data_IF_872600787261
#
_entry.id   IF_872600787261
#
_cell.length_a   1.000
_cell.length_b   1.000
_cell.length_c   1.000
_cell.angle_alpha   90.00
_cell.angle_beta   90.00
_cell.angle_gamma   90.00
#
_symmetry.space_group_name_H-M   'P 1'
#
loop_
_entity.id
_entity.type
_entity.pdbx_description
1 polymer ?
#
# COMPACT_ATOMS: atom_id res chain seq x y z
N UNK A 1 13.97 52.25 21.91
CA UNK A 1 13.45 51.14 21.64
C UNK A 1 12.81 50.44 20.34
N UNK A 2 13.75 50.87 19.72
CA UNK A 2 13.72 49.96 18.30
C UNK A 2 14.16 48.35 18.30
N UNK A 3 14.85 47.91 19.11
CA UNK A 3 15.38 46.75 19.36
C UNK A 3 14.52 45.58 19.82
N UNK A 4 14.13 45.84 20.73
CA UNK A 4 13.15 44.50 20.99
C UNK A 4 11.80 43.86 20.15
N UNK A 5 11.49 44.90 19.41
CA UNK A 5 10.30 44.79 18.48
C UNK A 5 10.99 43.99 17.01
N UNK A 6 12.00 44.01 16.38
CA UNK A 6 12.98 43.35 16.13
C UNK A 6 12.98 41.79 16.18
N UNK A 7 13.23 41.74 17.53
CA UNK A 7 14.24 40.45 18.01
C UNK A 7 12.98 39.71 18.02
N UNK A 8 11.62 40.30 18.72
CA UNK A 8 10.05 39.82 18.69
C UNK A 8 9.56 39.20 16.86
N UNK A 9 9.93 39.96 16.29
CA UNK A 9 9.93 39.24 14.85
C UNK A 9 10.24 38.50 14.41
N UNK A 10 11.83 38.40 14.92
CA UNK A 10 12.84 37.53 14.14
C UNK A 10 12.26 35.91 14.87
N UNK A 11 12.06 35.92 16.12
CA UNK A 11 11.70 35.02 17.65
C UNK A 11 10.63 34.51 16.48
N UNK A 12 9.32 35.24 15.76
CA UNK A 12 7.84 34.67 15.26
C UNK A 12 8.36 34.32 14.07
N UNK A 13 8.63 34.85 13.23
CA UNK A 13 9.12 34.05 11.97
C UNK A 13 10.26 32.75 12.04
N UNK A 14 11.22 32.81 12.74
CA UNK A 14 11.62 31.44 13.33
C UNK A 14 10.34 29.96 13.53
N UNK A 15 9.61 30.91 14.41
CA UNK A 15 8.83 29.78 14.91
C UNK A 15 7.74 29.57 14.04
N UNK A 16 7.72 30.61 12.98
CA UNK A 16 6.45 29.59 11.96
C UNK A 16 7.40 28.79 10.84
N UNK A 17 8.46 29.15 10.96
CA UNK A 17 9.77 28.63 9.80
C UNK A 17 9.80 27.50 10.42
N UNK A 18 9.69 26.97 11.54
CA UNK A 18 9.82 26.14 12.32
C UNK A 18 8.58 25.06 12.50
N UNK A 19 7.18 25.18 12.61
CA UNK A 19 6.09 24.76 12.46
C UNK A 19 5.95 24.45 11.18
N UNK A 20 5.81 25.01 9.66
CA UNK A 20 6.03 24.59 8.78
C UNK A 20 6.57 23.59 8.33
N UNK A 21 8.32 23.34 9.12
CA UNK A 21 9.06 22.32 8.62
C UNK A 21 8.44 21.54 9.24
N UNK A 22 7.73 21.39 10.55
CA UNK A 22 7.17 20.39 10.92
C UNK A 22 6.06 19.93 10.38
N UNK A 23 5.52 20.25 10.19
CA UNK A 23 4.63 20.48 8.92
C UNK A 23 4.53 19.65 7.98
N UNK A 24 5.59 19.46 6.97
CA UNK A 24 6.21 19.32 6.13
C UNK A 24 6.88 17.91 6.08
N UNK A 25 7.63 17.67 7.33
CA UNK A 25 7.96 16.78 7.89
C UNK A 25 7.20 15.36 8.40
N UNK A 26 6.14 16.21 8.98
CA UNK A 26 5.03 14.94 9.05
C UNK A 26 4.18 14.65 8.30
N UNK A 27 4.09 15.66 7.07
CA UNK A 27 2.95 15.42 6.35
C UNK A 27 3.87 14.50 5.11
N UNK A 28 5.64 14.22 4.75
CA UNK A 28 6.00 13.30 4.33
C UNK A 28 6.21 12.08 4.71
N UNK A 29 5.84 11.75 6.24
CA UNK A 29 5.67 10.72 7.29
C UNK A 29 4.26 10.20 7.03
N UNK A 30 3.43 10.66 6.63
CA UNK A 30 1.96 10.64 6.38
C UNK A 30 1.50 10.49 4.87
N UNK A 31 2.54 10.07 3.97
CA UNK A 31 2.79 9.77 3.24
C UNK A 31 1.53 11.01 1.44
N UNK A 32 1.65 12.47 1.89
CA UNK A 32 0.94 12.89 1.11
C UNK A 32 1.65 13.73 -0.11
N UNK A 33 2.34 12.62 -0.95
CA UNK A 33 3.14 13.05 -1.90
C UNK A 33 2.61 11.72 -2.72
N UNK A 34 2.83 12.20 -4.02
CA UNK A 34 2.46 11.50 -5.39
C UNK A 34 3.52 10.10 -5.53
N UNK A 35 4.46 9.82 -4.43
CA UNK A 35 5.50 8.65 -4.61
C UNK A 35 5.25 7.85 -3.23
N UNK A 36 4.58 8.42 -2.36
CA UNK A 36 3.85 7.99 -1.10
C UNK A 36 2.75 6.62 -1.37
N UNK A 37 1.95 6.48 -2.38
CA UNK A 37 1.30 5.78 -2.99
C UNK A 37 2.01 4.47 -3.15
N UNK A 38 3.40 4.44 -3.82
CA UNK A 38 3.99 3.23 -4.30
C UNK A 38 4.01 2.06 -3.37
N UNK A 39 4.45 2.84 -1.81
CA UNK A 39 5.28 2.41 -0.64
C UNK A 39 4.49 1.92 0.13
N UNK A 40 3.07 2.19 0.52
CA UNK A 40 2.78 2.06 1.34
C UNK A 40 2.01 0.55 2.03
N UNK A 41 1.97 -0.06 0.89
CA UNK A 41 1.98 -1.80 1.35
C UNK A 41 3.47 -2.70 1.53
N UNK A 42 3.88 -2.15 1.20
CA UNK A 42 5.68 -3.22 1.63
C UNK A 42 5.59 -3.36 2.87
N UNK A 43 5.01 -2.82 4.23
CA UNK A 43 5.24 -4.50 5.05
C UNK A 43 4.25 -5.17 5.33
N UNK A 44 2.85 -4.84 4.60
CA UNK A 44 1.71 -6.16 3.77
C UNK A 44 2.52 -6.94 3.25
N UNK A 45 3.12 -7.23 1.97
CA UNK A 45 3.82 -7.57 1.33
C UNK A 45 5.04 -8.21 1.86
N UNK A 46 5.44 -7.51 2.26
CA UNK A 46 6.38 -8.54 3.25
C UNK A 46 6.20 -9.64 4.37
N UNK A 47 4.94 -9.52 4.87
CA UNK A 47 4.18 -10.24 5.56
C UNK A 47 3.54 -11.29 4.74
N UNK A 48 3.16 -11.10 3.35
CA UNK A 48 2.23 -12.21 2.77
C UNK A 48 3.13 -13.36 2.69
N UNK A 49 4.24 -12.68 1.71
CA UNK A 49 6.05 -13.42 1.66
C UNK A 49 6.54 -14.10 2.59
N UNK A 50 6.04 -13.50 3.52
CA UNK A 50 6.60 -14.46 5.32
C UNK A 50 5.63 -15.81 5.36
N UNK A 51 4.17 -15.24 5.08
CA UNK A 51 3.20 -16.08 5.33
C UNK A 51 3.38 -17.56 4.43
N UNK A 52 3.91 -17.02 3.11
CA UNK A 52 3.65 -17.57 1.87
C UNK A 52 5.33 -17.66 0.88
N UNK A 53 6.48 -18.36 2.08
CA UNK A 53 6.98 -18.16 0.89
C UNK A 53 7.41 -19.37 0.12
N UNK A 54 7.78 -18.24 -1.24
CA UNK A 54 7.72 -18.41 -2.39
C UNK A 54 8.21 -20.16 -3.13
N UNK A 55 9.26 -20.59 -2.74
CA UNK A 55 10.21 -21.85 -3.03
C UNK A 55 8.99 -22.97 -2.11
N UNK A 56 7.88 -23.24 -1.15
CA UNK A 56 7.19 -23.84 -0.89
C UNK A 56 5.77 -23.65 -1.52
N UNK A 57 5.46 -22.38 -1.85
CA UNK A 57 4.39 -22.06 -2.63
C UNK A 57 3.75 -22.39 -4.01
N UNK A 58 4.51 -22.77 -5.06
CA UNK A 58 4.73 -23.13 -6.52
C UNK A 58 3.27 -23.65 -6.83
N UNK A 59 3.00 -23.33 -8.06
CA UNK A 59 1.98 -24.44 -8.75
C UNK A 59 0.19 -24.22 -8.00
N UNK A 60 0.19 -22.78 -7.24
CA UNK A 60 -1.11 -23.24 -6.22
C UNK A 60 -2.14 -21.93 -7.21
N UNK A 61 -2.80 -22.35 -6.14
CA UNK A 61 -4.09 -20.91 -6.96
C UNK A 61 -3.87 -19.67 -5.98
N UNK A 62 -3.66 -18.57 -6.30
CA UNK A 62 -3.29 -16.97 -6.11
C UNK A 62 -4.80 -16.76 -6.00
N UNK A 63 -5.17 -15.94 -4.60
CA UNK A 63 -6.14 -14.82 -4.74
C UNK A 63 -5.68 -13.62 -4.52
N UNK A 64 -5.36 -12.94 -5.77
CA UNK A 64 -4.86 -11.53 -5.97
C UNK A 64 -5.56 -10.61 -6.37
N UNK A 65 -5.21 -9.58 -4.80
CA UNK A 65 -6.22 -8.13 -5.26
C UNK A 65 -6.22 -7.34 -3.42
N UNK A 66 -7.47 -6.55 -3.96
CA UNK A 66 -7.59 -5.87 -2.80
C UNK A 66 -8.08 -6.15 -1.24
N UNK A 67 -8.77 -5.54 -0.88
CA UNK A 67 -9.53 -5.90 0.84
C UNK A 67 -10.25 -6.72 0.68
N UNK A 68 -11.16 -7.06 -0.34
CA UNK A 68 -12.08 -8.11 -0.40
C UNK A 68 -11.52 -9.48 -0.44
N UNK A 69 -10.26 -9.64 -0.76
CA UNK A 69 -9.77 -10.85 -0.28
C UNK A 69 -8.70 -10.97 0.80
N UNK A 70 -8.27 -9.89 1.36
CA UNK A 70 -7.64 -9.78 2.54
C UNK A 70 -8.25 -9.80 3.82
N UNK A 71 -9.75 -9.42 3.63
CA UNK A 71 -11.23 -9.65 4.80
C UNK A 71 -11.68 -11.34 4.42
N UNK A 72 -10.91 -11.89 3.44
CA UNK A 72 -11.71 -13.56 3.38
C UNK A 72 -10.01 -14.24 4.30
N UNK A 73 -10.52 -14.27 5.06
CA UNK A 73 -9.80 -15.13 6.25
C UNK A 73 -9.85 -16.77 6.43
N UNK A 74 -10.68 -17.05 6.05
CA UNK A 74 -11.54 -18.49 6.18
C UNK A 74 -11.05 -19.55 4.65
N UNK A 75 -10.62 -18.33 3.40
CA UNK A 75 -10.52 -18.99 2.40
C UNK A 75 -9.91 -20.06 2.12
N UNK A 76 -8.62 -20.05 2.97
CA UNK A 76 -7.44 -21.53 2.61
C UNK A 76 -9.01 -22.44 3.71
N UNK A 77 -9.15 -22.32 4.29
CA UNK A 77 -10.33 -23.23 5.05
C UNK A 77 -11.11 -23.55 4.27
N UNK A 78 -11.79 -22.83 3.68
CA UNK A 78 -12.91 -23.41 2.92
C UNK A 78 -12.77 -24.33 1.22
N UNK A 79 -11.45 -24.20 1.17
CA UNK A 79 -10.81 -25.05 -0.13
C UNK A 79 -9.59 -25.85 0.15
N UNK A 80 -9.55 -26.86 1.10
CA UNK A 80 -8.21 -27.70 1.82
C UNK A 80 -8.02 -28.35 0.62
N UNK A 81 -8.74 -28.81 -0.27
CA UNK A 81 -8.33 -29.38 -1.29
C UNK A 81 -7.38 -29.08 -2.36
N UNK A 82 -7.57 -27.40 -2.03
CA UNK A 82 -6.84 -26.91 -3.34
C UNK A 82 -5.68 -26.19 -2.87
N UNK A 83 -4.19 -26.02 -3.50
CA UNK A 83 -3.42 -25.20 -2.91
C UNK A 83 -3.52 -24.11 -3.10
N UNK A 84 -4.74 -23.09 -2.10
CA UNK A 84 -4.50 -21.73 -1.99
C UNK A 84 -4.08 -21.02 -1.46
N UNK A 85 -3.57 -19.89 -1.78
CA UNK A 85 -2.97 -18.40 -1.28
C UNK A 85 -4.01 -17.43 -1.00
N UNK A 86 -4.09 -16.77 -0.24
CA UNK A 86 -4.56 -15.58 -0.43
C UNK A 86 -3.50 -14.13 -0.09
N UNK A 87 -3.41 -13.78 -1.65
CA UNK A 87 -2.32 -12.23 -1.58
C UNK A 87 -3.01 -11.18 -1.56
N UNK A 88 -3.92 -10.39 -1.06
CA UNK A 88 -5.21 -9.61 -0.76
C UNK A 88 -4.14 -8.64 -0.01
N UNK A 89 -4.17 -7.72 -0.03
CA UNK A 89 -3.68 -6.29 0.56
C UNK A 89 -4.63 -5.19 0.44
N UNK A 90 -4.68 -4.60 1.17
CA UNK A 90 -5.99 -3.78 1.88
C UNK A 90 -6.31 -2.56 0.80
N UNK A 91 -6.68 -1.66 0.14
CA UNK A 91 -6.76 -0.40 -0.17
C UNK A 91 -6.58 -0.15 -1.71
N UNK A 92 -4.95 -1.35 -1.72
CA UNK A 92 -4.61 -1.28 -3.26
C UNK A 92 -5.37 -1.14 -4.43
N UNK A 93 -4.80 -0.53 -5.49
CA UNK A 93 -5.18 0.01 -6.50
C UNK A 93 -4.68 -0.85 -7.94
N UNK A 94 -5.26 -0.92 -9.29
CA UNK A 94 -4.52 -1.72 -10.21
C UNK A 94 -3.05 -1.62 -10.01
N UNK A 95 -2.31 -0.22 -10.40
CA UNK A 95 -1.04 0.20 -10.14
C UNK A 95 -0.62 -0.22 -8.80
N UNK A 96 -1.13 -0.30 -7.56
CA UNK A 96 -0.60 -1.09 -6.85
C UNK A 96 -0.34 -2.21 -7.08
N UNK A 97 -1.36 -3.19 -7.67
CA UNK A 97 -0.97 -4.68 -7.91
C UNK A 97 0.09 -4.92 -8.84
N UNK A 98 0.14 -4.07 -9.96
CA UNK A 98 0.91 -4.21 -10.99
C UNK A 98 2.88 -3.72 -10.69
N UNK A 99 2.23 -3.05 -9.44
CA UNK A 99 3.94 -2.69 -8.90
C UNK A 99 4.01 -3.79 -8.20
N UNK A 100 3.26 -4.53 -7.29
CA UNK A 100 3.39 -5.58 -6.59
C UNK A 100 3.53 -7.10 -7.11
N UNK A 101 3.17 -7.47 -8.46
CA UNK A 101 3.16 -8.39 -9.07
C UNK A 101 4.36 -8.99 -9.09
N UNK A 102 5.92 -8.64 -9.09
CA UNK A 102 6.97 -9.28 -8.90
C UNK A 102 7.40 -9.92 -7.31
N UNK A 103 6.99 -9.27 -6.35
CA UNK A 103 7.04 -10.30 -5.06
C UNK A 103 6.07 -11.02 -5.02
N UNK A 104 4.55 -10.81 -4.93
CA UNK A 104 3.25 -11.44 -4.89
C UNK A 104 2.86 -12.48 -6.05
N UNK A 105 3.16 -12.31 -7.00
CA UNK A 105 2.43 -13.34 -7.89
C UNK A 105 3.90 -14.30 -9.00
N UNK A 106 4.52 -13.39 -9.69
CA UNK A 106 5.58 -14.15 -10.69
C UNK A 106 5.96 -14.98 -10.22
N UNK A 107 7.02 -15.21 -8.71
CA UNK A 107 7.75 -15.96 -8.14
C UNK A 107 7.27 -17.14 -7.44
N UNK A 108 5.89 -17.57 -7.65
CA UNK A 108 5.45 -18.20 -7.74
C UNK A 108 4.54 -19.55 -8.17
N UNK A 109 4.92 -18.92 -9.72
CA UNK A 109 4.65 -19.99 -10.59
C UNK A 109 2.87 -19.93 -10.60
N UNK A 110 1.62 -19.72 -10.56
CA UNK A 110 0.40 -20.14 -9.97
C UNK A 110 0.36 -20.76 -11.26
N UNK A 111 -1.08 -21.91 -10.91
CA UNK A 111 -1.84 -22.59 -11.76
C UNK A 111 -3.19 -21.55 -12.40
N UNK A 112 -3.72 -21.66 -11.54
CA UNK A 112 -4.48 -20.20 -11.17
C UNK A 112 -3.94 -18.97 -10.99
N UNK A 113 -4.79 -18.04 -10.89
CA UNK A 113 -5.03 -16.41 -10.64
C UNK A 113 -6.31 -16.08 -10.95
N UNK A 114 -6.97 -15.55 -9.45
CA UNK A 114 -8.38 -15.01 -9.13
C UNK A 114 -7.88 -13.28 -9.20
N UNK A 115 -8.25 -12.53 -9.46
CA UNK A 115 -8.03 -10.70 -9.45
C UNK A 115 -9.61 -10.27 -9.25
N UNK A 116 -9.30 -9.56 -8.16
CA UNK A 116 -10.25 -8.52 -7.66
C UNK A 116 -9.02 -7.43 -7.80
N UNK A 117 -9.86 -6.40 -8.64
CA UNK A 117 -9.24 -5.21 -8.62
C UNK A 117 -10.44 -4.31 -9.56
N UNK A 118 -9.79 -2.88 -9.42
CA UNK A 118 -10.75 -1.56 -9.56
C UNK A 118 -11.62 -1.09 -8.53
N UNK A 119 -11.52 -1.96 -7.58
CA UNK A 119 -12.86 -0.88 -6.16
C UNK A 119 -11.75 0.49 -5.93
N UNK A 120 -10.80 0.53 -6.10
CA UNK A 120 -10.01 1.66 -5.54
C UNK A 120 -9.10 2.59 -5.88
N UNK A 121 -9.99 2.44 -7.70
CA UNK A 121 -9.20 3.32 -8.77
C UNK A 121 -10.20 4.34 -9.04
N UNK A 122 -11.02 4.44 -8.03
CA UNK A 122 -12.40 5.37 -8.66
C UNK A 122 -11.45 6.85 -8.24
N UNK A 123 -10.92 7.64 -9.25
CA UNK A 123 -10.59 8.67 -9.03
C UNK A 123 -11.57 9.85 -9.91
N UNK A 124 -13.17 9.40 -10.19
CA UNK A 124 -14.13 10.13 -11.05
C UNK A 124 -13.40 9.68 -12.22
N UNK A 125 -12.84 9.18 -12.83
CA UNK A 125 -12.71 8.75 -14.29
C UNK A 125 -13.25 6.88 -14.72
N UNK A 126 -14.49 7.48 -14.83
CA UNK A 126 -14.73 6.13 -15.50
C UNK A 126 -14.18 6.20 -16.58
N UNK A 127 -13.25 4.78 -17.22
CA UNK A 127 -13.24 5.47 -18.38
C UNK A 127 -14.06 4.16 -19.14
N UNK A 128 -14.91 5.21 -19.89
CA UNK A 128 -16.57 4.14 -20.33
C UNK A 128 -16.24 3.68 -21.67
N UNK A 129 -16.72 2.69 -21.57
CA UNK A 129 -17.17 1.86 -22.34
C UNK A 129 -17.46 2.20 -23.84
#
# INVERSE_FOLDING_TARGET
MKKPLKIVMIVAAVLVVASLAGLAITGLKIGWGPSSFLHTWDADVEKLQQSYPAEENQNGIIFYGASNFRMWTEMENGLPEYRVQNHGFGGCTDQDLMHYADKLLYPYHPAIVFFQTGSNDDDGRCIGA
#
